data_IF_202410565292
#
_entry.id   IF_202410565292
#
_cell.length_a   1.000
_cell.length_b   1.000
_cell.length_c   1.000
_cell.angle_alpha   90.00
_cell.angle_beta   90.00
_cell.angle_gamma   90.00
#
_symmetry.space_group_name_H-M   'P 1'
#
loop_
_entity.id
_entity.type
_entity.pdbx_description
1 polymer ?
#
# COMPACT_ATOMS: atom_id res chain seq x y z
N UNK A 1 4.14 -3.08 -7.80
CA UNK A 1 3.49 -2.64 -6.31
C UNK A 1 1.65 -2.77 -7.21
N UNK A 2 1.00 -3.38 -6.30
CA UNK A 2 0.25 -3.44 -7.21
C UNK A 2 -0.95 -1.93 -7.39
N UNK A 3 -1.07 -1.42 -9.01
CA UNK A 3 -1.71 0.20 -9.29
C UNK A 3 -3.93 -0.16 -8.94
N UNK A 4 -3.80 -1.41 -7.98
CA UNK A 4 -4.92 -1.31 -7.40
C UNK A 4 -5.56 0.08 -6.78
N UNK A 5 -4.37 0.39 -5.46
CA UNK A 5 -4.87 1.91 -4.75
C UNK A 5 -3.83 2.82 -5.38
N UNK A 6 -2.95 3.19 -5.93
CA UNK A 6 -2.43 3.68 -6.84
C UNK A 6 -3.07 4.10 -8.22
N UNK A 7 -4.28 5.25 -8.18
CA UNK A 7 -5.10 5.25 -9.08
C UNK A 7 -4.71 6.73 -9.49
N UNK A 8 -4.30 6.61 -11.08
CA UNK A 8 -3.86 8.09 -11.46
C UNK A 8 -4.68 9.07 -12.07
N UNK A 9 -5.89 8.67 -12.63
CA UNK A 9 -7.28 9.10 -12.65
C UNK A 9 -8.20 9.28 -11.59
N UNK A 10 -8.54 10.42 -11.58
CA UNK A 10 -9.99 11.20 -10.23
C UNK A 10 -11.06 10.31 -10.65
N UNK A 11 -11.52 9.75 -11.45
CA UNK A 11 -12.82 8.83 -11.63
C UNK A 11 -12.33 7.44 -10.85
N UNK A 12 -10.87 7.22 -11.01
CA UNK A 12 -10.61 5.69 -10.81
C UNK A 12 -10.80 5.87 -9.09
N UNK A 13 -10.24 6.93 -8.71
CA UNK A 13 -9.84 7.00 -6.92
C UNK A 13 -11.45 6.98 -6.66
N UNK A 14 -12.27 7.92 -7.33
CA UNK A 14 -13.76 7.86 -6.40
C UNK A 14 -14.34 6.26 -6.81
N UNK A 15 -14.07 5.98 -7.83
CA UNK A 15 -14.61 4.72 -7.97
C UNK A 15 -14.03 3.80 -6.85
N UNK A 16 -13.13 3.65 -6.64
CA UNK A 16 -12.59 3.15 -5.65
C UNK A 16 -12.87 3.06 -4.07
N UNK A 17 -13.44 4.54 -3.75
CA UNK A 17 -14.22 5.54 -2.50
C UNK A 17 -15.57 4.37 -2.75
N UNK A 18 -16.38 4.58 -4.03
CA UNK A 18 -17.52 3.65 -4.38
C UNK A 18 -17.60 2.77 -3.33
N UNK A 19 -16.43 1.53 -4.35
CA UNK A 19 -16.58 0.23 -3.82
C UNK A 19 -16.26 -0.10 -1.93
N UNK A 20 -15.34 0.97 -1.87
CA UNK A 20 -14.69 0.72 -0.48
C UNK A 20 -15.37 1.67 1.00
N UNK A 21 -16.54 2.46 0.83
CA UNK A 21 -17.35 3.14 1.25
C UNK A 21 -18.61 2.99 1.05
N UNK A 22 -18.98 3.69 -0.33
CA UNK A 22 -20.74 3.67 -0.13
C UNK A 22 -21.05 2.52 -0.65
N UNK A 23 -20.65 1.10 -1.20
CA UNK A 23 -21.28 0.24 -1.54
C UNK A 23 -21.80 -0.65 0.38
N UNK A 24 -20.55 -1.02 0.55
CA UNK A 24 -20.99 -1.49 2.18
C UNK A 24 -22.19 -0.70 3.27
N UNK A 25 -22.00 0.48 2.79
CA UNK A 25 -22.88 1.27 3.42
C UNK A 25 -24.40 1.16 3.17
N UNK A 26 -24.21 1.30 1.59
CA UNK A 26 -25.95 1.36 1.47
C UNK A 26 -26.06 -0.67 1.30
N UNK A 27 -25.40 -1.35 1.58
CA UNK A 27 -25.54 -2.80 1.92
C UNK A 27 -25.70 -3.07 3.43
N UNK A 28 -25.36 -2.38 4.21
CA UNK A 28 -25.44 -2.21 5.76
C UNK A 28 -26.68 -1.62 5.90
N UNK A 29 -27.26 -0.39 5.37
CA UNK A 29 -28.08 0.53 5.53
C UNK A 29 -29.87 -0.68 4.94
N UNK A 30 -29.55 -1.23 4.20
CA UNK A 30 -30.90 -1.80 3.27
C UNK A 30 -30.97 -2.93 4.33
N UNK A 31 -30.08 -3.83 4.55
CA UNK A 31 -30.12 -4.86 5.19
C UNK A 31 -31.28 -4.10 6.77
N UNK A 32 -30.30 -3.45 7.30
CA UNK A 32 -31.14 -2.75 8.94
C UNK A 32 -32.30 -1.91 8.81
N UNK A 33 -32.34 -1.14 7.74
CA UNK A 33 -33.64 -0.07 7.69
C UNK A 33 -34.70 -0.71 6.90
N UNK A 34 -34.21 -1.08 5.27
CA UNK A 34 -35.50 -2.38 4.96
C UNK A 34 -35.83 -3.83 5.45
N UNK A 35 -34.72 -3.96 6.15
CA UNK A 35 -35.57 -5.71 6.63
C UNK A 35 -35.25 -6.67 5.60
N UNK A 36 -34.29 -6.34 4.47
CA UNK A 36 -34.02 -7.09 3.16
C UNK A 36 -33.27 -8.32 3.81
N UNK A 37 -33.51 -9.50 4.00
CA UNK A 37 -32.47 -10.71 4.15
C UNK A 37 -31.49 -10.70 3.08
N UNK A 38 -30.03 -10.39 3.46
CA UNK A 38 -29.14 -9.99 2.50
C UNK A 38 -29.00 -11.19 1.68
N UNK A 39 -28.83 -10.90 0.45
CA UNK A 39 -28.90 -11.88 -1.03
C UNK A 39 -27.65 -12.38 -0.44
N UNK A 40 -27.47 -13.81 -1.83
CA UNK A 40 -25.86 -14.06 -1.77
C UNK A 40 -24.64 -13.35 -2.88
N UNK A 41 -25.48 -12.29 -3.08
CA UNK A 41 -24.63 -11.01 -3.88
C UNK A 41 -24.17 -10.29 -3.01
N UNK A 42 -25.03 -9.85 -2.13
CA UNK A 42 -24.72 -8.69 -1.22
C UNK A 42 -23.66 -9.36 -0.16
N UNK A 43 -23.94 -10.17 0.15
CA UNK A 43 -22.72 -11.52 1.41
C UNK A 43 -21.21 -11.54 0.42
N UNK A 44 -21.34 -11.88 -1.01
CA UNK A 44 -20.30 -11.92 -1.64
C UNK A 44 -19.25 -9.95 -1.92
N UNK A 45 -19.98 -9.24 -2.37
CA UNK A 45 -19.97 -7.91 -2.21
C UNK A 45 -19.33 -7.72 -1.14
N UNK A 46 -20.29 -7.71 -0.07
CA UNK A 46 -19.03 -7.47 1.54
C UNK A 46 -18.00 -7.75 1.91
N UNK A 47 -17.69 -9.40 1.67
CA UNK A 47 -16.74 -10.08 1.40
C UNK A 47 -15.58 -10.04 0.78
N UNK A 48 -15.73 -9.31 -0.61
CA UNK A 48 -14.75 -8.63 -1.45
C UNK A 48 -14.63 -7.13 -0.92
N UNK A 49 -15.36 -6.40 -0.19
CA UNK A 49 -15.33 -5.33 0.30
C UNK A 49 -14.09 -5.57 1.81
N UNK A 50 -14.58 -6.60 2.38
CA UNK A 50 -13.82 -6.43 3.59
C UNK A 50 -12.01 -6.63 2.95
N UNK A 51 -11.96 -7.73 2.02
CA UNK A 51 -10.40 -8.37 1.53
C UNK A 51 -9.88 -7.04 0.75
N UNK A 52 -10.55 -6.17 0.19
CA UNK A 52 -10.15 -5.07 -0.29
C UNK A 52 -9.62 -3.99 1.00
N UNK A 53 -10.23 -3.75 2.23
CA UNK A 53 -9.85 -3.28 3.10
C UNK A 53 -8.54 -3.93 3.61
N UNK A 54 -8.07 -5.40 3.96
CA UNK A 54 -7.16 -5.62 4.66
C UNK A 54 -6.03 -5.21 3.52
N UNK A 55 -6.50 -5.67 2.65
CA UNK A 55 -5.35 -4.92 1.70
C UNK A 55 -4.76 -3.48 1.53
N UNK A 56 -6.11 -2.64 1.65
CA UNK A 56 -5.51 -1.24 1.66
C UNK A 56 -4.71 -1.28 3.31
N UNK A 57 -5.31 -2.04 4.40
CA UNK A 57 -4.51 -1.61 5.53
C UNK A 57 -3.19 -2.31 5.14
N UNK A 58 -2.51 -3.27 4.68
CA UNK A 58 -1.53 -3.63 4.24
C UNK A 58 -0.40 -2.71 3.79
N UNK A 59 -1.49 -2.27 2.55
CA UNK A 59 -0.52 -1.31 1.60
C UNK A 59 -0.31 0.35 2.49
N UNK A 60 -1.05 0.55 3.42
CA UNK A 60 -0.97 1.90 4.23
C UNK A 60 0.37 1.20 5.36
N UNK A 61 0.34 0.51 5.56
CA UNK A 61 1.48 0.02 6.44
C UNK A 61 3.18 -0.05 5.76
N UNK A 62 2.82 -0.70 4.71
CA UNK A 62 4.13 -0.51 3.60
C UNK A 62 4.15 0.55 3.44
N UNK A 63 3.71 1.08 3.30
CA UNK A 63 3.58 2.68 2.76
C UNK A 63 4.44 3.06 3.54
N UNK A 64 3.82 3.23 5.29
CA UNK A 64 3.94 4.34 6.13
C UNK A 64 5.70 3.45 6.61
N UNK A 65 6.69 2.42 6.00
CA UNK A 65 7.72 1.92 6.95
C UNK A 65 8.49 2.39 5.68
N UNK A 66 8.33 1.99 4.47
CA UNK A 66 8.76 3.26 2.95
C UNK A 66 9.47 4.67 3.22
N UNK A 67 7.94 5.17 3.92
CA UNK A 67 8.78 6.67 4.52
C UNK A 67 9.24 6.45 5.28
N UNK A 68 9.05 5.81 6.15
CA UNK A 68 10.32 5.67 7.73
C UNK A 68 11.74 6.06 6.59
N UNK A 69 11.79 4.28 6.04
CA UNK A 69 13.20 3.73 5.48
C UNK A 69 13.53 5.20 4.39
N UNK A 70 12.74 5.72 3.78
CA UNK A 70 13.26 7.02 3.41
C UNK A 70 13.53 8.04 4.39
N UNK A 71 13.27 8.38 5.14
CA UNK A 71 13.41 9.61 6.66
C UNK A 71 14.75 9.17 7.13
N UNK A 72 14.83 7.56 7.44
CA UNK A 72 16.46 6.80 8.22
C UNK A 72 17.41 7.11 7.09
N UNK A 73 17.41 6.54 5.95
CA UNK A 73 18.50 6.64 4.89
C UNK A 73 18.78 8.07 4.51
N UNK A 74 18.07 9.11 4.42
CA UNK A 74 18.49 10.75 3.91
C UNK A 74 19.09 11.10 5.75
N UNK A 75 19.01 11.09 6.48
CA UNK A 75 19.10 11.43 7.88
C UNK A 75 20.78 10.84 8.19
N UNK A 76 21.45 9.26 6.68
CA UNK A 76 22.36 9.02 6.56
C UNK A 76 23.68 9.77 5.76
N UNK A 77 22.95 10.49 5.01
CA UNK A 77 23.71 11.51 3.83
C UNK A 77 23.04 10.63 2.37
N UNK A 78 22.25 9.75 2.40
CA UNK A 78 22.23 8.82 0.89
C UNK A 78 20.53 8.74 1.00
N UNK A 79 19.95 8.64 -0.41
CA UNK A 79 20.49 7.31 -0.92
C UNK A 79 21.30 7.15 -1.88
N UNK A 80 22.10 5.71 -1.60
CA UNK A 80 23.35 5.62 -2.28
C UNK A 80 23.41 5.41 -3.57
N UNK A 81 22.13 5.15 -4.47
CA UNK A 81 21.69 4.97 -5.51
C UNK A 81 20.90 6.13 -5.97
N UNK A 82 20.92 6.81 -7.52
CA UNK A 82 19.54 7.87 -7.53
C UNK A 82 18.86 7.21 -8.67
N UNK A 83 17.70 7.67 -8.77
CA UNK A 83 16.92 7.50 -9.86
C UNK A 83 15.74 8.33 -9.84
N UNK A 84 15.24 9.12 -11.09
CA UNK A 84 14.72 10.07 -11.41
C UNK A 84 13.24 9.61 -11.98
N UNK A 85 13.14 7.87 -11.79
CA UNK A 85 11.53 7.62 -11.96
C UNK A 85 10.87 7.03 -10.69
N UNK A 86 9.95 7.50 -10.56
CA UNK A 86 8.95 7.84 -9.39
C UNK A 86 8.76 6.19 -8.43
N UNK A 87 8.39 5.70 -9.42
CA UNK A 87 8.16 4.05 -9.50
C UNK A 87 9.68 3.07 -8.84
N UNK A 88 10.76 3.76 -8.87
CA UNK A 88 12.06 2.74 -8.69
C UNK A 88 12.30 3.48 -8.02
N UNK A 89 11.98 4.62 -6.78
CA UNK A 89 12.26 5.23 -5.28
C UNK A 89 11.65 4.80 -5.00
N UNK A 90 11.20 4.11 -4.16
CA UNK A 90 10.92 2.87 -2.95
C UNK A 90 12.07 1.61 -2.99
N UNK A 91 12.29 1.51 -4.03
CA UNK A 91 13.28 0.09 -4.04
C UNK A 91 14.89 0.41 -3.97
N UNK A 92 15.13 2.02 -4.22
CA UNK A 92 16.53 2.56 -4.02
C UNK A 92 15.97 2.67 -2.09
N UNK A 93 15.46 3.15 -1.95
CA UNK A 93 15.34 2.89 -0.21
C UNK A 93 15.58 1.48 0.47
N UNK A 94 15.15 1.21 -0.12
CA UNK A 94 15.08 -0.45 0.08
C UNK A 94 16.56 -1.12 0.64
N UNK A 95 16.66 -1.41 -0.59
CA UNK A 95 18.26 -0.81 -0.71
C UNK A 95 19.45 -0.51 0.38
N UNK A 96 19.17 0.75 0.31
CA UNK A 96 19.74 1.72 1.71
C UNK A 96 19.58 1.14 2.82
N UNK A 97 18.46 0.69 3.16
CA UNK A 97 18.23 -0.08 4.36
C UNK A 97 18.85 -1.56 4.21
N UNK A 98 18.84 -2.17 3.78
CA UNK A 98 19.53 -3.42 3.04
C UNK A 98 21.42 -3.14 3.88
N UNK A 99 21.42 -1.97 3.13
CA UNK A 99 23.21 -1.71 3.63
C UNK A 99 23.09 -1.44 4.65
N UNK A 100 22.08 -0.41 5.42
CA UNK A 100 22.56 -0.24 6.70
C UNK A 100 22.20 -1.24 7.64
N UNK A 101 21.14 -1.85 7.61
CA UNK A 101 20.96 -3.44 8.14
C UNK A 101 22.69 -4.21 7.91
N UNK A 102 22.96 -4.30 7.02
CA UNK A 102 24.20 -5.37 7.22
C UNK A 102 25.66 -4.56 7.93
N UNK A 103 25.61 -3.49 7.70
CA UNK A 103 26.49 -2.51 8.65
C UNK A 103 26.67 -2.80 9.93
N UNK A 104 25.60 -2.91 10.12
CA UNK A 104 25.09 -2.77 11.97
C UNK A 104 24.89 -4.10 12.56
N UNK A 105 24.79 -5.59 11.55
CA UNK A 105 24.82 -6.56 11.85
C UNK A 105 26.73 -7.05 11.55
N UNK A 106 27.22 -5.87 11.46
CA UNK A 106 29.03 -6.58 10.88
C UNK A 106 29.19 -7.53 10.00
N UNK A 107 27.94 -7.51 8.44
CA UNK A 107 28.35 -8.18 7.54
C UNK A 107 28.87 -7.03 6.61
N UNK A 108 30.15 -7.60 6.05
CA UNK A 108 30.63 -6.60 4.53
C UNK A 108 29.65 -6.44 3.89
N UNK A 109 29.65 -5.48 3.27
CA UNK A 109 28.60 -4.97 1.98
C UNK A 109 28.67 -5.86 0.39
N UNK A 110 28.25 -6.55 -0.05
CA UNK A 110 28.43 -7.28 -1.21
C UNK A 110 28.01 -5.79 -2.00
N UNK A 111 29.36 -5.33 -2.25
CA UNK A 111 29.02 -3.85 -3.46
C UNK A 111 29.00 -4.83 -4.79
N UNK A 112 28.05 -3.93 -5.77
CA UNK A 112 27.67 -4.36 -6.96
C UNK A 112 29.28 -4.18 -7.87
N UNK A 113 29.41 -5.49 -8.09
CA UNK A 113 30.72 -5.36 -9.08
C UNK A 113 30.20 -4.55 -10.62
N UNK A 114 30.93 -3.52 -10.40
CA UNK A 114 30.72 -2.50 -11.81
C UNK A 114 30.78 -3.49 -13.45
#
# INVERSE_FOLDING_TARGET
MNKVFVKDTLIDRIMLWVDMVISPLITLISAVYYGEAPSILSIMGLYKTVSMWNDWIYFQILKAEVHEWTSIVKSIGGPFIATNDPVYHSYVYADGMQRLHYICMGGAPSLPKN
#
